data_IF_158641533767
#
_entry.id   IF_158641533767
#
_cell.length_a   1.000
_cell.length_b   1.000
_cell.length_c   1.000
_cell.angle_alpha   90.00
_cell.angle_beta   90.00
_cell.angle_gamma   90.00
#
_symmetry.space_group_name_H-M   'P 1'
#
loop_
_entity.id
_entity.type
_entity.pdbx_description
1 polymer ?
#
# COMPACT_ATOMS: atom_id res chain seq x y z
N UNK A 1 16.70 -6.58 -8.96
CA UNK A 1 15.86 -5.81 -9.33
C UNK A 1 15.40 -4.70 -8.46
N UNK A 2 15.28 -3.38 -7.51
CA UNK A 2 14.23 -2.66 -7.25
C UNK A 2 13.07 -3.13 -8.11
N UNK A 3 12.20 -3.47 -7.80
CA UNK A 3 11.00 -2.65 -8.73
C UNK A 3 10.36 -1.74 -8.19
N UNK A 4 10.31 -0.41 -8.58
CA UNK A 4 9.60 0.63 -8.83
C UNK A 4 8.64 0.68 -8.20
N UNK A 5 7.93 0.12 -7.55
CA UNK A 5 6.71 0.09 -6.79
C UNK A 5 6.01 0.98 -5.97
N UNK A 6 5.30 1.98 -6.61
CA UNK A 6 4.73 2.81 -6.41
C UNK A 6 3.40 2.80 -5.61
N UNK A 7 2.78 1.60 -5.42
CA UNK A 7 1.89 1.44 -4.51
C UNK A 7 2.05 -0.25 -4.51
N UNK A 8 1.03 -0.98 -2.94
CA UNK A 8 1.38 -2.49 -2.41
C UNK A 8 0.15 -2.46 -2.55
N UNK A 9 -0.67 -4.27 -2.38
CA UNK A 9 -2.01 -4.37 -2.54
C UNK A 9 -1.99 -4.55 -1.03
N UNK A 10 -3.15 -3.88 -0.83
CA UNK A 10 -3.32 -4.38 0.75
C UNK A 10 -4.68 -6.03 0.72
N UNK A 11 -4.25 -6.50 1.52
CA UNK A 11 -5.29 -8.28 1.42
C UNK A 11 -5.82 -8.00 2.90
N UNK A 12 -7.01 -8.69 3.22
CA UNK A 12 -7.27 -8.99 4.20
C UNK A 12 -6.76 -10.34 4.56
N UNK A 13 -7.01 -11.21 6.23
CA UNK A 13 -6.45 -12.43 6.70
C UNK A 13 -6.44 -13.54 5.43
N UNK A 14 -7.82 -13.63 5.12
CA UNK A 14 -7.70 -14.88 3.93
C UNK A 14 -7.23 -14.66 2.24
N UNK A 15 -6.63 -13.22 2.16
CA UNK A 15 -5.72 -12.98 0.95
C UNK A 15 -6.87 -12.70 0.10
N UNK A 16 -7.58 -12.19 1.03
CA UNK A 16 -8.63 -11.48 -0.68
C UNK A 16 -8.49 -9.73 -0.42
N UNK A 17 -8.05 -9.37 -1.48
CA UNK A 17 -7.96 -7.64 -1.78
C UNK A 17 -8.49 -6.86 -1.44
N UNK A 18 -8.63 -5.95 -0.33
CA UNK A 18 -9.34 -4.86 -0.08
C UNK A 18 -9.15 -3.92 -0.24
N UNK A 19 -7.95 -3.45 -0.68
CA UNK A 19 -7.43 -2.22 -1.58
C UNK A 19 -5.74 -2.29 -1.72
N UNK A 20 -5.35 -0.94 -1.47
CA UNK A 20 -3.85 -0.27 -2.12
C UNK A 20 -3.13 0.54 -1.48
N UNK A 21 -1.71 0.67 -1.21
CA UNK A 21 -1.43 1.58 -0.32
C UNK A 21 -0.44 1.89 -0.90
N UNK A 22 -0.06 3.54 -1.22
CA UNK A 22 0.97 4.08 -1.90
C UNK A 22 1.36 5.24 -0.95
N UNK A 23 2.14 6.10 -1.18
CA UNK A 23 3.24 6.76 -0.56
C UNK A 23 2.13 8.30 0.02
N UNK A 24 1.31 8.72 -0.97
CA UNK A 24 0.26 9.24 -0.72
C UNK A 24 -0.67 9.25 0.24
N UNK A 25 -0.82 8.08 0.83
CA UNK A 25 -1.75 7.62 1.65
C UNK A 25 -0.97 7.96 3.03
N UNK A 26 0.60 7.45 2.92
CA UNK A 26 1.29 7.99 4.07
C UNK A 26 1.18 9.37 4.59
N UNK A 27 1.74 10.46 3.63
CA UNK A 27 1.14 11.71 3.72
C UNK A 27 -0.01 12.50 4.46
N UNK A 28 -1.19 11.47 3.58
CA UNK A 28 -2.05 12.05 4.22
C UNK A 28 -2.46 11.59 5.92
N UNK A 29 -1.58 10.34 5.96
CA UNK A 29 -2.08 9.63 7.51
C UNK A 29 -1.09 10.39 8.53
N UNK A 30 -0.60 11.13 8.22
CA UNK A 30 0.75 12.26 8.85
C UNK A 30 1.88 11.06 9.28
N UNK A 31 1.94 9.72 8.76
CA UNK A 31 2.83 8.87 9.21
C UNK A 31 4.27 9.64 8.81
N UNK A 32 4.34 10.26 7.50
CA UNK A 32 5.89 10.43 7.07
C UNK A 32 5.35 12.17 6.60
#
# INVERSE_FOLDING_TARGET
MKRKITAAPVVDENGKLTGAINLQDFYQAGII
#
